data_IF_984772869811
#
_entry.id   IF_984772869811
#
_cell.length_a   1.000
_cell.length_b   1.000
_cell.length_c   1.000
_cell.angle_alpha   90.00
_cell.angle_beta   90.00
_cell.angle_gamma   90.00
#
_symmetry.space_group_name_H-M   'P 1'
#
loop_
_entity.id
_entity.type
_entity.pdbx_description
1 polymer ?
#
# COMPACT_ATOMS: atom_id res chain seq x y z
N UNK A 1 -17.03 -9.79 21.13
CA UNK A 1 -16.31 -9.66 20.04
C UNK A 1 -14.98 -10.30 19.69
N UNK A 2 -15.62 -10.21 17.85
CA UNK A 2 -13.91 -10.99 16.88
C UNK A 2 -12.55 -10.21 17.38
N UNK A 3 -11.76 -10.67 17.82
CA UNK A 3 -10.61 -9.72 17.51
C UNK A 3 -9.41 -10.04 15.99
N UNK A 4 -9.45 -8.81 15.57
CA UNK A 4 -8.40 -9.01 14.30
C UNK A 4 -7.01 -8.36 14.54
N UNK A 5 -5.89 -8.79 14.25
CA UNK A 5 -4.64 -8.05 14.19
C UNK A 5 -4.16 -8.47 12.91
N UNK A 6 -3.75 -6.92 12.33
CA UNK A 6 -3.79 -6.38 11.06
C UNK A 6 -1.96 -6.13 11.26
N UNK A 7 -1.24 -6.49 10.54
CA UNK A 7 0.03 -6.55 10.25
C UNK A 7 0.80 -6.68 8.79
N UNK A 8 1.84 -5.69 8.60
CA UNK A 8 2.30 -4.99 7.51
C UNK A 8 3.33 -3.63 7.82
N UNK A 9 4.16 -3.76 6.77
CA UNK A 9 5.02 -2.68 7.35
C UNK A 9 6.57 -2.61 6.36
N UNK A 10 7.27 -0.71 6.20
CA UNK A 10 8.78 -1.03 5.72
C UNK A 10 8.24 0.01 4.37
N UNK A 11 6.78 0.05 3.84
CA UNK A 11 6.86 1.44 3.18
C UNK A 11 5.01 1.51 3.07
N UNK A 12 4.61 2.68 2.97
CA UNK A 12 3.31 3.17 3.04
C UNK A 12 2.17 2.27 2.21
N UNK A 13 2.96 1.43 0.69
CA UNK A 13 2.10 0.58 0.18
C UNK A 13 1.80 -0.65 0.76
N UNK A 14 2.34 -1.38 1.90
CA UNK A 14 1.94 -2.15 2.85
C UNK A 14 1.23 -1.97 4.11
N UNK A 15 1.41 -0.76 4.40
CA UNK A 15 -0.14 0.00 5.29
C UNK A 15 -1.06 0.65 4.33
N UNK A 16 -1.27 1.38 3.59
CA UNK A 16 -2.47 2.17 3.09
C UNK A 16 -3.83 1.15 3.14
N UNK A 17 -3.62 -0.45 2.32
CA UNK A 17 -4.38 -1.29 2.47
C UNK A 17 -5.14 -1.87 3.33
N UNK A 18 -4.11 -1.70 4.54
CA UNK A 18 -4.95 -2.03 6.10
C UNK A 18 -5.73 -1.40 6.61
N UNK A 19 -5.11 0.27 6.30
CA UNK A 19 -5.84 1.56 6.73
C UNK A 19 -7.12 1.19 5.86
N UNK A 20 -6.97 1.00 4.33
CA UNK A 20 -8.62 0.80 4.06
C UNK A 20 -9.42 -0.42 4.56
N UNK A 21 -9.09 -1.27 5.11
CA UNK A 21 -9.98 -2.34 5.58
C UNK A 21 -10.43 -2.06 6.77
N UNK A 22 -9.51 -0.88 7.70
CA UNK A 22 -10.24 -0.57 9.03
C UNK A 22 -12.03 -0.27 9.46
N UNK A 23 -12.23 0.76 8.47
CA UNK A 23 -13.82 1.16 8.92
C UNK A 23 -14.63 -0.25 8.42
N UNK A 24 -14.17 -0.76 7.41
CA UNK A 24 -15.36 -2.54 7.31
C UNK A 24 -15.36 -3.12 8.71
N UNK A 25 -13.67 -3.38 9.16
CA UNK A 25 -13.91 -4.32 9.50
C UNK A 25 -14.44 -3.85 11.47
N UNK A 26 -14.36 -2.22 11.55
CA UNK A 26 -15.39 -1.93 12.56
C UNK A 26 -16.65 -2.33 12.56
N UNK A 27 -17.45 -1.65 11.51
CA UNK A 27 -18.72 -2.19 11.12
C UNK A 27 -19.27 -4.04 11.22
N UNK A 28 -18.07 -4.84 10.88
CA UNK A 28 -18.40 -5.83 10.83
C UNK A 28 -17.83 -6.59 12.60
N UNK A 29 -17.97 -5.46 13.72
CA UNK A 29 -18.04 -5.77 14.41
C UNK A 29 -16.26 -6.04 15.60
N UNK A 30 -15.12 -6.00 14.56
CA UNK A 30 -14.16 -6.72 15.25
C UNK A 30 -13.32 -5.70 15.47
N UNK A 31 -12.54 -6.11 16.87
CA UNK A 31 -11.72 -5.27 17.96
C UNK A 31 -10.22 -5.34 16.54
N UNK A 32 -9.75 -4.36 16.32
CA UNK A 32 -8.59 -4.36 15.48
C UNK A 32 -7.57 -3.90 16.59
N UNK A 33 -6.23 -4.75 16.60
CA UNK A 33 -4.96 -4.16 16.76
C UNK A 33 -3.98 -4.48 15.57
N UNK A 34 -3.05 -3.38 15.98
CA UNK A 34 -1.76 -3.62 14.99
C UNK A 34 -0.42 -4.03 15.05
N UNK A 35 0.11 -4.87 14.46
CA UNK A 35 1.41 -5.52 15.07
C UNK A 35 2.51 -5.25 13.57
N UNK A 36 3.35 -3.75 13.91
CA UNK A 36 4.50 -3.63 13.13
C UNK A 36 5.93 -3.52 14.01
N UNK A 37 6.96 -2.68 13.26
CA UNK A 37 7.99 -2.55 13.62
C UNK A 37 8.00 -1.37 14.57
N UNK A 38 9.16 -0.56 15.75
CA UNK A 38 9.52 -0.17 16.75
C UNK A 38 9.73 1.19 15.81
N UNK A 39 9.76 1.11 14.18
CA UNK A 39 10.21 2.82 14.31
C UNK A 39 9.92 2.65 12.48
N UNK A 40 9.14 1.91 12.12
CA UNK A 40 8.68 2.07 10.73
C UNK A 40 7.39 3.23 10.34
N UNK A 41 7.04 3.58 9.35
CA UNK A 41 6.38 4.18 8.67
C UNK A 41 4.82 4.08 9.35
N UNK A 42 4.55 2.73 9.17
CA UNK A 42 3.35 2.06 9.83
C UNK A 42 3.01 2.33 11.12
N UNK A 43 3.70 2.86 12.47
CA UNK A 43 3.32 3.09 13.50
C UNK A 43 2.59 4.15 13.46
N UNK A 44 3.28 5.37 13.02
CA UNK A 44 2.74 6.99 12.93
C UNK A 44 1.61 6.86 12.58
N UNK A 45 1.19 6.19 10.81
CA UNK A 45 0.38 6.10 10.01
C UNK A 45 -1.18 5.39 11.23
N UNK A 46 -0.70 4.23 12.15
CA UNK A 46 -1.89 3.83 12.74
C UNK A 46 -2.28 4.81 13.68
N UNK A 47 -0.91 5.08 14.99
CA UNK A 47 -1.12 5.60 16.03
C UNK A 47 -2.13 6.70 16.13
N UNK A 48 -2.15 7.15 14.56
CA UNK A 48 -2.80 8.37 14.12
C UNK A 48 -4.77 7.92 14.11
N UNK A 49 -4.65 7.12 13.81
CA UNK A 49 -5.89 6.24 13.96
C UNK A 49 -6.68 5.43 15.37
N UNK A 50 -5.91 5.71 16.05
CA UNK A 50 -6.38 5.27 17.65
C UNK A 50 -6.41 4.07 17.21
N UNK A 51 -5.62 3.31 16.71
CA UNK A 51 -5.45 1.61 16.85
C UNK A 51 -4.37 1.36 17.68
N UNK A 52 -4.56 -0.02 18.37
CA UNK A 52 -3.72 -0.39 19.55
C UNK A 52 -2.57 -1.03 18.38
N UNK A 53 -1.06 -0.62 18.72
CA UNK A 53 -0.10 -0.85 17.98
C UNK A 53 0.69 -1.21 19.08
N UNK A 54 1.54 -2.60 18.57
CA UNK A 54 2.44 -3.38 19.28
C UNK A 54 3.32 -3.21 17.98
N UNK A 55 4.88 -3.10 18.95
CA UNK A 55 6.51 -3.28 17.69
C UNK A 55 6.95 -4.67 18.19
N UNK A 56 7.37 -4.95 17.36
CA UNK A 56 8.34 -5.90 17.21
C UNK A 56 9.40 -5.82 16.78
N UNK A 57 10.33 -6.32 16.73
CA UNK A 57 11.89 -6.46 16.13
C UNK A 57 11.88 -6.97 14.69
N UNK A 58 12.25 -6.33 14.01
CA UNK A 58 12.44 -6.83 12.71
C UNK A 58 13.77 -6.73 11.73
N UNK A 59 14.12 -7.48 11.35
CA UNK A 59 15.49 -7.61 10.20
C UNK A 59 14.67 -7.42 8.76
N UNK A 60 15.55 -6.50 8.03
CA UNK A 60 15.61 -6.12 6.67
C UNK A 60 16.99 -7.17 5.63
N UNK A 61 16.22 -8.27 5.13
CA UNK A 61 17.00 -8.96 4.16
C UNK A 61 17.59 -8.03 3.36
N UNK A 62 18.31 -7.16 3.08
CA UNK A 62 19.17 -6.45 1.99
C UNK A 62 19.89 -7.39 0.98
N UNK A 63 19.71 -7.03 -0.46
CA UNK A 63 20.00 -7.52 -1.42
C UNK A 63 21.57 -7.22 -1.53
N UNK A 64 21.99 -6.53 -0.53
CA UNK A 64 23.59 -6.48 -0.81
C UNK A 64 24.13 -6.55 0.58
N UNK A 65 25.51 -6.86 0.47
CA UNK A 65 26.30 -6.74 1.46
C UNK A 65 26.04 -5.83 2.36
N UNK A 66 26.04 -5.50 4.04
CA UNK A 66 25.70 -5.29 4.66
C UNK A 66 25.90 -5.47 5.90
N UNK A 67 27.03 -4.70 6.81
CA UNK A 67 27.33 -5.72 7.99
C UNK A 67 25.99 -5.99 8.98
N UNK A 68 25.04 -5.26 8.92
CA UNK A 68 23.81 -5.12 9.68
C UNK A 68 22.86 -6.92 9.31
N UNK A 69 23.63 -7.22 7.87
CA UNK A 69 23.09 -8.55 7.84
C UNK A 69 23.30 -10.03 8.40
N UNK A 70 24.31 -9.74 9.35
CA UNK A 70 25.02 -10.99 10.32
C UNK A 70 24.16 -10.61 11.15
N UNK A 71 23.44 -9.34 12.15
CA UNK A 71 22.58 -8.87 12.85
C UNK A 71 21.03 -9.08 12.94
N UNK A 72 20.41 -9.08 11.87
CA UNK A 72 19.15 -9.14 11.44
C UNK A 72 18.82 -10.31 11.46
N UNK A 73 19.12 -11.57 11.36
CA UNK A 73 18.65 -13.29 11.78
C UNK A 73 18.18 -13.34 13.49
N UNK A 74 19.03 -13.03 14.10
CA UNK A 74 18.77 -12.40 15.65
C UNK A 74 17.48 -11.52 15.67
N UNK A 75 17.31 -10.20 14.96
CA UNK A 75 16.38 -9.86 15.40
C UNK A 75 15.12 -10.31 14.50
N UNK A 76 15.51 -11.14 13.61
CA UNK A 76 13.91 -12.13 13.12
C UNK A 76 13.68 -12.85 13.65
N UNK A 77 14.67 -13.81 14.70
CA UNK A 77 14.55 -14.67 15.74
C UNK A 77 14.06 -13.77 16.91
N UNK A 78 14.16 -12.71 17.50
CA UNK A 78 13.50 -12.10 18.52
C UNK A 78 12.63 -11.49 18.18
N UNK A 79 12.17 -10.87 17.23
CA UNK A 79 11.01 -10.57 16.67
C UNK A 79 9.65 -11.73 16.22
N UNK A 80 9.97 -12.92 16.23
CA UNK A 80 9.09 -14.27 16.10
C UNK A 80 8.66 -14.46 17.65
N UNK A 81 9.80 -14.20 18.74
CA UNK A 81 9.13 -14.67 19.88
C UNK A 81 8.58 -13.32 20.29
N UNK A 82 8.31 -12.31 20.20
CA UNK A 82 7.78 -11.13 20.41
C UNK A 82 6.08 -11.82 19.81
N UNK A 83 6.32 -11.94 18.52
CA UNK A 83 5.26 -11.91 17.62
C UNK A 83 4.22 -12.80 18.61
N UNK A 84 4.96 -14.17 18.31
CA UNK A 84 4.54 -15.62 19.81
C UNK A 84 3.69 -15.31 20.95
N UNK A 85 4.21 -13.62 21.86
CA UNK A 85 4.00 -13.46 22.86
C UNK A 85 3.01 -13.12 22.44
N UNK A 86 2.66 -11.63 21.80
CA UNK A 86 1.61 -11.12 21.46
C UNK A 86 0.35 -12.16 21.04
N UNK A 87 0.54 -12.98 20.27
CA UNK A 87 -0.83 -13.56 19.54
C UNK A 87 -1.61 -14.53 21.04
N UNK A 88 -0.56 -14.89 22.16
CA UNK A 88 -0.70 -15.24 23.25
C UNK A 88 -1.64 -14.53 24.23
N UNK A 89 -1.10 -13.19 23.83
CA UNK A 89 -1.72 -12.19 24.98
C UNK A 89 -3.07 -11.43 24.46
N UNK A 90 -3.03 -10.98 23.31
CA UNK A 90 -4.28 -10.59 22.33
C UNK A 90 -5.24 -11.74 22.03
N UNK A 91 -4.63 -12.57 21.46
CA UNK A 91 -5.34 -13.62 21.63
C UNK A 91 -6.63 -13.35 20.14
N UNK A 92 -6.11 -13.52 19.05
CA UNK A 92 -6.88 -12.69 17.57
C UNK A 92 -7.78 -13.99 17.22
N UNK A 93 -8.61 -13.62 16.81
CA UNK A 93 -9.75 -14.85 16.04
C UNK A 93 -8.75 -15.01 14.82
N UNK A 94 -8.19 -14.14 14.08
CA UNK A 94 -7.56 -13.81 13.06
C UNK A 94 -6.31 -13.20 12.43
N UNK A 95 -5.77 -13.21 11.76
CA UNK A 95 -4.54 -12.34 11.59
C UNK A 95 -4.46 -11.94 9.99
N UNK A 96 -4.51 -10.65 9.72
CA UNK A 96 -4.68 -10.32 8.40
C UNK A 96 -3.13 -9.43 7.97
N UNK A 97 -2.27 -10.42 6.83
CA UNK A 97 -1.08 -9.39 6.78
C UNK A 97 -1.20 -8.77 4.84
N UNK A 98 -0.45 -7.56 4.57
CA UNK A 98 -0.17 -6.96 3.82
C UNK A 98 1.33 -7.47 2.93
N UNK A 99 1.74 -7.53 3.79
CA UNK A 99 3.13 -8.03 3.22
C UNK A 99 4.18 -7.49 3.82
N UNK A 100 5.28 -7.15 3.48
CA UNK A 100 6.81 -6.56 3.81
C UNK A 100 7.32 -7.92 5.18
N UNK A 101 8.63 -7.20 5.42
CA UNK A 101 9.10 -8.31 6.44
C UNK A 101 9.04 -8.53 7.72
N UNK A 102 8.12 -6.91 7.84
CA UNK A 102 7.88 -7.13 9.37
C UNK A 102 6.38 -8.34 9.63
N UNK A 103 5.68 -8.41 8.67
CA UNK A 103 4.45 -9.60 8.47
C UNK A 103 4.76 -10.76 8.81
N UNK A 104 6.15 -11.12 8.38
CA UNK A 104 6.69 -12.58 8.31
C UNK A 104 6.92 -13.06 9.78
N UNK A 105 7.62 -12.55 10.82
CA UNK A 105 7.07 -12.72 12.16
C UNK A 105 6.12 -13.38 12.93
N UNK A 106 4.99 -12.42 12.20
CA UNK A 106 3.60 -12.12 12.96
C UNK A 106 2.56 -13.41 12.32
N UNK A 107 2.74 -13.88 11.15
CA UNK A 107 2.31 -14.44 10.58
C UNK A 107 2.91 -16.18 10.87
N UNK A 108 3.70 -16.30 10.56
CA UNK A 108 4.60 -17.87 11.50
C UNK A 108 4.53 -17.70 12.68
N UNK A 109 4.21 -16.67 13.42
CA UNK A 109 3.99 -16.66 15.12
C UNK A 109 2.04 -17.09 14.99
N UNK A 110 1.41 -16.42 14.23
CA UNK A 110 -0.40 -16.90 14.04
C UNK A 110 -0.45 -18.67 13.64
N UNK A 111 0.50 -19.20 12.60
CA UNK A 111 0.18 -20.61 12.52
C UNK A 111 0.75 -21.40 13.25
N UNK A 112 1.82 -21.27 13.80
CA UNK A 112 2.08 -21.95 15.22
C UNK A 112 1.33 -21.54 16.41
N UNK A 113 0.79 -20.70 16.72
CA UNK A 113 -0.45 -20.33 17.25
C UNK A 113 -2.11 -21.08 17.05
N UNK A 114 -1.71 -21.61 15.90
CA UNK A 114 -3.26 -22.16 15.38
C UNK A 114 -4.01 -21.17 15.38
N UNK A 115 -3.81 -19.87 14.54
CA UNK A 115 -4.40 -18.84 14.62
C UNK A 115 -4.80 -18.20 13.15
N UNK A 116 -5.94 -18.68 12.22
CA UNK A 116 -5.89 -18.31 11.08
C UNK A 116 -5.26 -17.28 10.53
N UNK A 117 -4.17 -17.17 9.09
CA UNK A 117 -3.84 -15.83 8.85
C UNK A 117 -3.90 -15.73 7.44
N UNK A 118 -4.56 -14.42 6.79
CA UNK A 118 -5.18 -14.36 5.97
C UNK A 118 -3.77 -13.75 4.90
N UNK A 119 -3.25 -13.94 4.03
CA UNK A 119 -1.93 -13.17 3.32
C UNK A 119 -2.66 -12.14 2.06
N UNK A 120 -2.35 -10.86 1.95
CA UNK A 120 -2.24 -10.39 0.64
C UNK A 120 -0.74 -10.07 -0.56
N UNK A 121 -1.40 -10.66 -1.27
CA UNK A 121 -0.27 -10.33 -2.55
C UNK A 121 -0.70 -9.41 -3.73
N UNK A 122 -0.19 -8.46 -4.33
CA UNK A 122 -0.37 -7.53 -4.97
C UNK A 122 0.22 -7.66 -6.17
N UNK A 123 1.75 -8.14 -6.19
CA UNK A 123 2.08 -8.39 -7.73
C UNK A 123 1.65 -9.52 -8.28
N UNK A 124 1.91 -9.90 -9.72
CA UNK A 124 2.20 -11.06 -10.41
C UNK A 124 2.75 -12.39 -9.97
N UNK A 125 4.03 -11.85 -9.20
CA UNK A 125 4.53 -12.80 -8.57
C UNK A 125 4.96 -12.60 -7.05
N UNK A 126 4.87 -13.61 -6.64
CA UNK A 126 4.50 -13.34 -4.99
C UNK A 126 6.34 -12.78 -4.80
N UNK A 127 5.61 -11.62 -3.55
CA UNK A 127 7.17 -11.43 -3.20
C UNK A 127 8.22 -12.08 -1.81
N UNK A 128 9.55 -11.93 -1.66
CA UNK A 128 9.88 -13.25 -0.68
C UNK A 128 9.23 -13.26 0.57
N UNK A 129 8.45 -11.82 1.27
CA UNK A 129 7.97 -11.98 2.60
C UNK A 129 6.66 -13.03 2.70
N UNK A 130 5.91 -12.61 1.36
CA UNK A 130 4.84 -13.73 1.11
C UNK A 130 5.05 -14.93 0.86
N UNK A 131 6.06 -15.37 -0.01
CA UNK A 131 7.02 -16.55 0.24
C UNK A 131 6.73 -17.28 1.38
N UNK A 132 7.58 -16.46 2.15
CA UNK A 132 8.25 -17.16 3.56
C UNK A 132 6.90 -17.10 4.78
N UNK A 133 5.63 -16.62 3.65
CA UNK A 133 4.97 -16.45 5.20
C UNK A 133 3.40 -17.90 4.40
N UNK A 134 3.79 -17.89 3.23
CA UNK A 134 2.54 -19.03 2.49
C UNK A 134 2.73 -19.90 3.46
N UNK A 135 2.94 -20.80 3.42
CA UNK A 135 3.16 -22.07 4.27
C UNK A 135 2.46 -21.64 5.96
N UNK A 136 2.41 -20.83 6.54
CA UNK A 136 1.59 -20.70 7.51
C UNK A 136 -0.05 -19.99 7.34
N UNK A 137 -0.34 -19.53 6.35
CA UNK A 137 -1.65 -18.57 5.76
C UNK A 137 -2.68 -19.83 5.46
N UNK A 138 -4.03 -19.20 5.86
CA UNK A 138 -5.04 -20.58 5.66
C UNK A 138 -5.51 -19.76 4.42
N UNK A 139 -5.51 -18.71 4.02
CA UNK A 139 -6.01 -17.86 2.63
C UNK A 139 -4.63 -16.75 2.07
N UNK A 140 -4.96 -16.48 0.75
CA UNK A 140 -4.11 -15.88 0.13
C UNK A 140 -4.84 -14.65 -0.94
N UNK A 141 -5.19 -14.09 -0.55
CA UNK A 141 -5.69 -12.78 -1.40
C UNK A 141 -4.88 -12.22 -2.36
N UNK A 142 -5.50 -12.39 -3.71
CA UNK A 142 -4.28 -11.87 -5.07
C UNK A 142 -5.16 -10.88 -5.09
N UNK A 143 -4.17 -10.04 -6.45
CA UNK A 143 -4.41 -9.31 -6.87
C UNK A 143 -5.22 -9.22 -8.86
N UNK A 144 -4.30 -10.53 -9.19
CA UNK A 144 -4.30 -10.75 -10.43
C UNK A 144 -4.82 -12.63 -10.71
N UNK A 145 -5.36 -13.17 -11.51
CA UNK A 145 -6.36 -14.26 -11.66
C UNK A 145 -4.79 -15.28 -11.82
N UNK A 146 -3.98 -15.14 -12.27
CA UNK A 146 -2.14 -15.63 -12.25
C UNK A 146 -1.41 -16.10 -11.56
N UNK A 147 -2.27 -15.13 -10.52
CA UNK A 147 -1.22 -15.58 -9.07
C UNK A 147 -1.92 -16.58 -8.21
N UNK A 148 -3.06 -16.13 -8.45
CA UNK A 148 -4.26 -17.53 -7.53
C UNK A 148 -3.39 -18.51 -8.44
N UNK A 149 -3.51 -18.51 -9.59
CA UNK A 149 -2.91 -20.07 -10.22
C UNK A 149 -1.72 -20.75 -9.85
N UNK A 150 -1.18 -19.97 -9.28
CA UNK A 150 0.53 -20.19 -8.63
C UNK A 150 0.35 -20.14 -7.00
N UNK A 151 -0.21 -20.43 -6.81
CA UNK A 151 -0.45 -20.76 -5.45
C UNK A 151 -0.72 -21.95 -4.87
N UNK A 152 -0.13 -22.39 -4.10
CA UNK A 152 0.24 -24.08 -3.53
C UNK A 152 -1.58 -24.25 -3.24
N UNK A 153 -1.50 -25.65 -3.05
CA UNK A 153 -3.06 -26.12 -2.10
C UNK A 153 -4.42 -25.47 -2.08
N UNK A 154 -4.63 -24.88 -3.44
CA UNK A 154 -6.06 -23.72 -3.40
C UNK A 154 -6.60 -22.65 -2.63
N UNK A 155 -5.15 -22.25 -1.82
CA UNK A 155 -5.41 -21.41 -0.81
C UNK A 155 -5.51 -19.68 -1.85
N UNK A 156 -4.99 -20.07 -2.58
CA UNK A 156 -5.61 -18.47 -3.51
C UNK A 156 -6.86 -17.95 -3.90
N UNK A 157 -6.67 -16.76 -3.81
CA UNK A 157 -8.29 -16.05 -3.83
C UNK A 157 -8.53 -14.78 -4.55
N UNK A 158 -8.93 -14.77 -5.65
CA UNK A 158 -8.82 -13.80 -6.33
C UNK A 158 -9.94 -12.74 -5.61
N UNK A 159 -9.15 -11.30 -5.19
CA UNK A 159 -10.37 -10.21 -4.30
C UNK A 159 -10.03 -8.86 -5.02
N UNK A 160 -8.57 -8.71 -5.72
CA UNK A 160 -8.27 -7.05 -5.95
C UNK A 160 -7.38 -6.76 -4.55
N UNK A 161 -7.46 -5.48 -4.94
CA UNK A 161 -6.23 -4.84 -3.52
C UNK A 161 -7.70 -3.86 -2.88
N UNK A 162 -7.38 -3.97 -1.49
CA UNK A 162 -8.08 -3.12 -0.92
C UNK A 162 -8.07 -1.45 -1.11
N UNK A 163 -9.14 -0.89 -1.65
CA UNK A 163 -9.08 0.45 -1.59
C UNK A 163 -9.85 1.60 -0.08
N UNK A 164 -9.21 2.80 -0.68
CA UNK A 164 -10.24 3.52 0.49
C UNK A 164 -11.55 3.79 -0.51
N UNK A 165 -12.97 3.47 0.68
CA UNK A 165 -14.19 3.57 -0.22
C UNK A 165 -14.03 5.25 -0.52
N UNK A 166 -13.91 5.86 0.25
CA UNK A 166 -13.92 7.68 0.25
C UNK A 166 -13.40 8.19 -1.40
N UNK A 167 -12.44 7.03 -2.08
CA UNK A 167 -12.07 7.26 -3.30
C UNK A 167 -12.98 7.09 -4.55
N UNK A 168 -14.14 6.21 -4.27
CA UNK A 168 -15.18 6.41 -5.27
C UNK A 168 -16.18 7.11 -4.78
N UNK A 169 -16.17 7.96 -4.00
CA UNK A 169 -17.48 9.14 -4.07
C UNK A 169 -16.86 10.52 -4.37
N UNK A 170 -15.77 10.93 -5.10
CA UNK A 170 -15.19 11.86 -5.45
C UNK A 170 -16.25 12.76 -6.44
N UNK A 171 -16.35 14.03 -6.70
CA UNK A 171 -16.80 14.84 -7.16
C UNK A 171 -16.18 15.44 -9.06
N UNK A 172 -16.53 14.87 -9.55
CA UNK A 172 -15.96 15.41 -10.97
C UNK A 172 -16.24 16.85 -11.28
N UNK A 173 -16.53 17.38 -10.81
CA UNK A 173 -17.38 19.46 -10.84
C UNK A 173 -16.02 19.76 -9.80
N UNK A 174 -15.98 19.22 -9.02
CA UNK A 174 -14.63 19.80 -8.05
C UNK A 174 -13.40 19.87 -8.63
N UNK A 175 -12.95 18.79 -8.81
CA UNK A 175 -12.07 17.75 -9.12
C UNK A 175 -11.08 18.89 -10.91
N UNK A 176 -12.32 19.36 -11.29
CA UNK A 176 -12.37 19.73 -12.62
C UNK A 176 -12.13 21.40 -12.11
N UNK A 177 -12.61 22.08 -11.24
CA UNK A 177 -12.64 23.52 -11.28
C UNK A 177 -11.26 23.74 -10.30
N UNK A 178 -10.61 22.55 -9.17
CA UNK A 178 -9.60 22.20 -8.66
C UNK A 178 -8.49 22.82 -9.31
N UNK A 179 -8.51 22.11 -10.56
CA UNK A 179 -7.34 22.37 -11.73
C UNK A 179 -7.50 23.14 -12.52
N UNK A 180 -8.97 24.00 -12.54
CA UNK A 180 -9.24 24.92 -13.92
C UNK A 180 -9.30 24.29 -15.17
N UNK A 181 -9.71 23.08 -14.98
CA UNK A 181 -9.52 22.66 -16.15
C UNK A 181 -11.44 22.13 -16.81
N UNK A 182 -11.65 22.22 -18.06
CA UNK A 182 -13.03 21.98 -18.53
C UNK A 182 -13.80 20.67 -19.17
N UNK A 183 -14.78 20.67 -19.36
CA UNK A 183 -15.48 19.49 -19.85
C UNK A 183 -15.05 19.31 -21.53
N UNK A 184 -13.99 19.80 -22.06
CA UNK A 184 -14.05 19.95 -23.66
C UNK A 184 -12.93 18.49 -24.01
N UNK A 185 -12.20 18.32 -22.79
CA UNK A 185 -10.91 17.22 -23.08
C UNK A 185 -10.91 16.34 -22.32
N UNK A 186 -10.26 15.45 -22.64
CA UNK A 186 -10.66 14.21 -21.17
C UNK A 186 -9.64 14.19 -20.81
N UNK A 187 -9.41 13.77 -18.89
CA UNK A 187 -8.57 14.18 -18.43
C UNK A 187 -7.45 12.97 -18.13
N UNK A 188 -6.18 12.93 -17.93
CA UNK A 188 -5.38 12.25 -17.52
C UNK A 188 -4.63 13.18 -16.37
N UNK A 189 -4.70 11.50 -15.18
CA UNK A 189 -3.86 11.50 -13.96
C UNK A 189 -2.72 11.19 -14.05
N UNK A 190 -1.64 11.52 -13.81
CA UNK A 190 -0.36 11.06 -13.61
C UNK A 190 0.06 11.03 -11.95
N UNK A 191 0.41 9.97 -11.39
CA UNK A 191 1.07 9.52 -10.06
C UNK A 191 2.13 8.88 -10.17
N UNK A 192 3.43 9.38 -9.60
CA UNK A 192 4.40 8.54 -9.47
C UNK A 192 4.55 7.82 -8.11
N UNK A 193 3.81 7.80 -6.96
CA UNK A 193 3.87 7.27 -5.65
C UNK A 193 4.00 8.43 -4.66
N UNK A 194 4.40 8.68 -3.57
CA UNK A 194 3.92 9.29 -2.27
C UNK A 194 5.56 10.18 -2.33
N UNK A 195 6.53 9.75 -3.20
CA UNK A 195 7.98 9.87 -2.77
C UNK A 195 8.34 10.95 -4.29
N UNK A 196 6.88 10.25 -5.23
CA UNK A 196 7.10 11.42 -6.92
C UNK A 196 8.52 10.07 -7.60
N UNK A 197 8.23 9.91 -9.35
CA UNK A 197 9.11 9.37 -9.69
C UNK A 197 9.91 10.31 -10.67
N UNK A 198 11.06 10.75 -10.26
CA UNK A 198 12.18 11.89 -11.40
C UNK A 198 11.71 11.41 -12.80
N UNK A 199 12.14 9.92 -13.13
CA UNK A 199 12.06 9.54 -14.74
C UNK A 199 10.28 9.52 -15.32
N UNK A 200 9.35 9.44 -14.44
CA UNK A 200 8.11 9.88 -14.56
C UNK A 200 7.60 10.89 -14.85
N UNK A 201 8.15 11.99 -14.01
CA UNK A 201 7.76 13.43 -14.10
C UNK A 201 8.60 13.86 -15.65
N UNK A 202 9.39 13.78 -15.72
CA UNK A 202 10.60 14.40 -16.93
C UNK A 202 10.22 13.64 -18.08
N UNK A 203 9.90 12.47 -18.38
CA UNK A 203 8.75 11.40 -19.08
C UNK A 203 7.41 12.47 -19.58
N UNK A 204 6.57 12.47 -18.50
CA UNK A 204 5.87 13.25 -18.80
C UNK A 204 5.99 15.03 -19.43
N UNK A 205 6.83 15.46 -18.80
CA UNK A 205 6.93 17.27 -19.44
C UNK A 205 7.52 16.83 -20.24
N UNK A 206 8.73 15.95 -21.03
CA UNK A 206 9.14 15.94 -22.35
C UNK A 206 8.09 15.63 -23.33
N UNK A 207 6.90 14.93 -23.17
CA UNK A 207 5.79 14.97 -24.00
C UNK A 207 4.80 15.65 -23.68
N UNK A 208 4.63 16.51 -22.86
CA UNK A 208 3.79 17.56 -22.50
C UNK A 208 2.47 18.52 -23.52
N UNK A 209 3.67 18.98 -24.49
CA UNK A 209 3.26 19.95 -25.83
C UNK A 209 2.15 18.76 -26.68
N UNK A 210 2.49 17.64 -26.92
CA UNK A 210 1.84 16.54 -27.68
C UNK A 210 0.61 16.45 -26.68
N UNK A 211 0.42 16.20 -25.55
CA UNK A 211 -0.92 15.63 -24.61
C UNK A 211 -1.49 16.50 -24.35
N UNK A 212 -0.93 17.62 -23.88
CA UNK A 212 -2.14 19.06 -23.98
C UNK A 212 -2.76 19.37 -25.23
N UNK A 213 -2.41 18.89 -26.60
CA UNK A 213 -3.44 18.93 -27.28
C UNK A 213 -4.72 18.07 -27.41
N UNK A 214 -4.80 16.92 -26.99
CA UNK A 214 -5.52 16.23 -26.92
C UNK A 214 -6.51 16.20 -25.47
N UNK A 215 -5.36 16.28 -24.71
CA UNK A 215 -5.85 16.28 -22.94
C UNK A 215 -5.87 17.07 -22.22
N UNK A 216 -6.50 17.50 -21.01
CA UNK A 216 -6.03 18.05 -20.08
C UNK A 216 -5.13 17.22 -18.88
N UNK A 217 -3.66 17.68 -18.52
CA UNK A 217 -3.16 16.71 -17.46
C UNK A 217 -2.69 16.88 -15.60
N UNK A 218 -3.24 15.88 -14.97
CA UNK A 218 -3.21 16.34 -13.67
C UNK A 218 -1.65 15.68 -13.10
N UNK A 219 -0.93 16.00 -12.72
CA UNK A 219 0.45 15.54 -12.43
C UNK A 219 0.76 15.88 -11.33
N UNK A 220 0.79 14.32 -10.17
CA UNK A 220 1.04 14.32 -9.15
C UNK A 220 2.38 14.43 -8.73
N UNK A 221 3.41 15.31 -8.56
CA UNK A 221 4.79 15.03 -8.91
C UNK A 221 5.53 13.95 -7.81
N UNK A 222 4.92 14.84 -6.87
CA UNK A 222 5.91 14.06 -5.36
C UNK A 222 6.50 15.47 -4.81
N UNK A 223 6.78 15.58 -3.61
CA UNK A 223 7.33 16.54 -2.58
C UNK A 223 8.58 17.18 -3.43
N UNK A 224 8.55 18.59 -3.38
CA UNK A 224 9.63 19.22 -3.79
C UNK A 224 10.01 18.84 -5.27
N UNK A 225 9.02 18.70 -6.56
CA UNK A 225 9.36 17.92 -7.62
C UNK A 225 8.18 18.51 -8.82
N UNK A 226 7.58 19.74 -7.91
CA UNK A 226 6.70 20.32 -9.31
C UNK A 226 7.87 21.63 -9.50
N UNK A 227 7.42 21.97 -10.96
CA UNK A 227 8.53 22.23 -11.99
C UNK A 227 7.57 23.54 -12.00
N UNK A 228 7.76 24.58 -11.66
CA UNK A 228 7.49 26.37 -11.82
C UNK A 228 7.54 26.49 -13.47
N UNK A 229 8.32 25.76 -14.55
CA UNK A 229 8.44 26.81 -15.29
C UNK A 229 7.24 26.13 -16.15
N UNK A 230 6.27 25.42 -15.80
CA UNK A 230 4.59 24.95 -16.09
C UNK A 230 3.53 25.87 -15.72
N UNK A 231 3.88 26.06 -14.82
CA UNK A 231 2.80 27.30 -14.01
C UNK A 231 1.51 27.25 -14.93
N UNK A 232 2.20 28.23 -15.73
CA UNK A 232 1.48 28.92 -16.76
C UNK A 232 0.93 28.03 -18.11
N UNK A 233 1.41 26.59 -18.17
CA UNK A 233 0.46 25.80 -18.99
C UNK A 233 -0.70 25.43 -18.96
N UNK A 234 -1.62 25.90 -20.16
CA UNK A 234 -3.32 25.53 -20.12
C UNK A 234 -2.97 24.03 -20.50
N UNK A 235 -4.03 23.25 -19.61
CA UNK A 235 -4.24 22.11 -19.66
C UNK A 235 -3.39 21.10 -18.93
N UNK A 236 -2.55 22.15 -18.50
CA UNK A 236 -1.44 20.80 -17.65
C UNK A 236 -1.70 21.87 -15.97
N UNK A 237 -1.94 20.79 -14.54
CA UNK A 237 -2.27 20.95 -13.38
C UNK A 237 -0.84 20.01 -12.74
N UNK A 238 0.32 20.78 -11.95
CA UNK A 238 0.81 20.35 -11.26
C UNK A 238 0.68 20.00 -9.46
N UNK A 239 0.41 19.07 -9.10
CA UNK A 239 0.78 18.69 -7.15
C UNK A 239 1.76 18.42 -6.60
N UNK A 240 2.62 18.91 -5.75
CA UNK A 240 3.12 18.47 -4.58
C UNK A 240 2.73 17.01 -4.03
N UNK A 241 1.30 16.76 -3.65
CA UNK A 241 1.10 15.82 -2.98
C UNK A 241 -0.76 16.32 -2.84
N UNK A 242 -1.16 15.34 -2.85
CA UNK A 242 -2.87 15.11 -2.33
C UNK A 242 -3.78 14.57 -1.47
N UNK A 243 -4.31 14.92 -0.71
CA UNK A 243 -5.21 14.35 0.33
C UNK A 243 -6.29 13.85 0.12
N UNK A 244 -7.77 15.18 0.47
CA UNK A 244 -9.09 14.91 0.58
C UNK A 244 -9.26 14.64 -0.74
N UNK A 245 -8.53 15.71 -1.74
CA UNK A 245 -8.95 16.06 -3.14
C UNK A 245 -8.41 15.11 -4.33
N UNK A 246 -7.66 14.06 -3.88
CA UNK A 246 -7.45 12.49 -4.71
C UNK A 246 -8.70 12.14 -5.21
N UNK A 247 -9.76 11.57 -4.47
CA UNK A 247 -11.20 11.15 -4.91
C UNK A 247 -12.06 12.51 -5.97
N UNK A 248 -11.74 13.62 -5.99
CA UNK A 248 -12.61 14.09 -7.16
C UNK A 248 -11.50 14.16 -7.91
N UNK A 249 -10.50 14.45 -8.12
CA UNK A 249 -9.20 13.86 -9.01
C UNK A 249 -9.55 12.96 -9.86
N UNK A 250 -9.13 11.88 -9.04
CA UNK A 250 -10.04 10.41 -9.86
C UNK A 250 -11.58 9.96 -10.23
N UNK A 251 -12.44 10.68 -9.72
CA UNK A 251 -13.96 11.00 -10.42
C UNK A 251 -13.64 11.84 -12.02
N UNK A 252 -12.83 13.20 -11.84
CA UNK A 252 -12.03 13.94 -12.99
C UNK A 252 -11.43 12.71 -13.96
N UNK A 253 -10.70 12.08 -14.07
CA UNK A 253 -10.18 11.80 -14.67
C UNK A 253 -10.88 10.32 -15.68
N UNK A 254 -10.18 10.05 -17.09
CA UNK A 254 -10.77 9.50 -18.01
C UNK A 254 -9.70 7.74 -18.03
N UNK A 255 -8.68 8.50 -17.71
CA UNK A 255 -7.35 7.42 -17.52
C UNK A 255 -6.58 7.63 -16.37
N UNK A 256 -6.34 6.98 -15.18
CA UNK A 256 -5.13 7.28 -14.43
C UNK A 256 -4.26 6.02 -14.66
N UNK A 257 -2.95 6.67 -14.37
CA UNK A 257 -1.77 5.93 -14.62
C UNK A 257 -0.87 5.89 -13.46
N UNK A 258 -0.73 4.44 -12.47
CA UNK A 258 0.48 4.35 -11.56
C UNK A 258 1.06 3.58 -11.69
N UNK A 259 2.41 3.97 -12.24
CA UNK A 259 3.54 2.87 -12.84
C UNK A 259 4.01 2.37 -11.48
N UNK A 260 4.21 1.66 -11.15
CA UNK A 260 4.98 0.99 -9.74
C UNK A 260 6.07 0.98 -10.26
N UNK A 261 7.28 1.35 -9.67
CA UNK A 261 9.04 1.53 -9.64
C UNK A 261 9.32 0.31 -10.18
N UNK A 262 8.84 -0.82 -10.25
CA UNK A 262 9.42 -2.28 -10.73
C UNK A 262 8.84 -1.99 -12.37
N UNK A 263 7.70 -2.17 -12.68
CA UNK A 263 7.28 -1.84 -14.12
C UNK A 263 8.49 -1.15 -15.23
N UNK A 264 9.44 -0.77 -14.52
CA UNK A 264 10.60 0.13 -15.27
C UNK A 264 11.80 -0.11 -15.36
N UNK A 265 11.69 -1.78 -14.94
CA UNK A 265 12.90 -2.41 -15.13
C UNK A 265 13.31 -3.29 -15.93
#
# INVERSE_FOLDING_TARGET
>A
MKKIVLTGGGTAGHVTPNIALIPALKEAGYEISYIGSYNGIERKLIEELNIPYYGISTGKFRRYFDVKNFTDPFRVLKGMSQAKKLMKTIKPDIVFSKGGFVSVPVVRAAGKCHIPAIIHESDMTPGLANKLSMKYASKICCNFPETVENIPNGKGVLTGSPIRRELLSGDKAAGLKLCGFNTQKPVLLVIGGSLGAVHINDAIRAILPDLIRQYQVIHICGKGKVDKSFYSTTGYYQFEYVNAELKDLFATCLLYTSPSPRDCS
#
